data_IF_354271409349
#
_entry.id   IF_354271409349
#
_cell.length_a   1.000
_cell.length_b   1.000
_cell.length_c   1.000
_cell.angle_alpha   90.00
_cell.angle_beta   90.00
_cell.angle_gamma   90.00
#
_symmetry.space_group_name_H-M   'P 1'
#
loop_
_entity.id
_entity.type
_entity.pdbx_description
1 polymer ?
#
# COMPACT_ATOMS: atom_id res chain seq x y z
N UNK A 1 27.53 -2.00 -30.11
CA UNK A 1 26.75 -2.26 -31.00
C UNK A 1 25.05 -2.32 -30.71
N UNK A 2 24.67 -1.41 -30.51
CA UNK A 2 23.28 -1.46 -29.97
C UNK A 2 22.10 -0.36 -30.47
N UNK A 3 22.40 0.55 -31.48
CA UNK A 3 21.98 1.46 -32.40
C UNK A 3 20.79 1.01 -33.56
N UNK A 4 20.68 -0.14 -33.93
CA UNK A 4 19.68 -0.55 -34.42
C UNK A 4 18.12 -1.15 -34.04
N UNK A 5 18.22 -1.33 -33.04
CA UNK A 5 17.00 -2.02 -32.28
C UNK A 5 16.42 -0.68 -31.65
N UNK A 6 16.81 0.13 -30.98
CA UNK A 6 16.08 1.11 -30.52
C UNK A 6 15.43 2.22 -31.57
N UNK A 7 16.19 2.50 -32.74
CA UNK A 7 15.40 3.09 -33.95
C UNK A 7 14.18 2.27 -34.35
N UNK A 8 13.82 1.04 -34.22
CA UNK A 8 12.93 0.78 -34.29
C UNK A 8 11.43 0.98 -33.38
N UNK A 9 11.82 0.84 -32.20
CA UNK A 9 10.84 1.21 -31.54
C UNK A 9 10.37 3.16 -31.46
N UNK A 10 10.89 3.74 -31.93
CA UNK A 10 10.67 5.09 -31.62
C UNK A 10 10.19 5.54 -33.56
N UNK A 11 8.59 5.47 -33.40
CA UNK A 11 8.27 6.05 -34.64
C UNK A 11 8.62 7.59 -34.81
N UNK A 12 9.13 7.55 -36.34
CA UNK A 12 9.84 8.73 -36.54
C UNK A 12 9.00 9.63 -37.15
N UNK A 13 8.19 10.29 -36.19
CA UNK A 13 7.47 11.32 -35.93
C UNK A 13 8.27 12.76 -35.70
N UNK A 14 8.21 13.84 -36.97
CA UNK A 14 9.02 15.13 -36.12
C UNK A 14 8.16 15.75 -34.89
N UNK A 15 9.48 15.68 -33.97
CA UNK A 15 9.07 15.69 -32.44
C UNK A 15 9.26 17.36 -32.25
N UNK A 16 8.00 17.87 -32.10
CA UNK A 16 8.15 19.34 -31.40
C UNK A 16 7.90 19.28 -30.04
N UNK A 17 8.19 19.83 -29.38
CA UNK A 17 8.27 20.12 -27.89
C UNK A 17 7.02 20.15 -27.43
N UNK A 18 6.31 21.26 -28.05
CA UNK A 18 4.83 21.69 -27.62
C UNK A 18 3.68 20.37 -27.95
N UNK A 19 3.89 19.96 -29.36
CA UNK A 19 3.50 18.58 -29.67
C UNK A 19 3.49 17.34 -28.75
N UNK A 20 4.76 17.47 -28.21
CA UNK A 20 4.76 16.22 -26.83
C UNK A 20 3.98 16.73 -25.56
N UNK A 21 3.94 18.04 -25.24
CA UNK A 21 3.51 18.15 -23.91
C UNK A 21 1.92 18.02 -24.21
N UNK A 22 1.19 18.26 -25.27
CA UNK A 22 0.06 18.44 -25.62
C UNK A 22 -0.34 16.68 -25.88
N UNK A 23 0.40 15.96 -26.22
CA UNK A 23 0.37 14.49 -26.39
C UNK A 23 0.49 13.65 -25.06
N UNK A 24 1.33 14.60 -24.56
CA UNK A 24 2.11 13.55 -23.19
C UNK A 24 0.63 13.70 -22.21
N UNK A 25 -0.06 15.20 -22.17
CA UNK A 25 -0.77 15.35 -20.93
C UNK A 25 -1.88 14.79 -22.05
N UNK A 26 -2.73 14.46 -22.63
CA UNK A 26 -3.83 13.96 -23.02
C UNK A 26 -4.02 12.38 -23.76
N UNK A 27 -2.63 11.85 -24.13
CA UNK A 27 -2.69 10.30 -24.77
C UNK A 27 -1.69 9.36 -23.75
N UNK A 28 -0.60 10.21 -23.14
CA UNK A 28 0.46 9.37 -22.44
C UNK A 28 -0.36 8.36 -21.21
N UNK A 29 -1.03 9.39 -20.46
CA UNK A 29 -1.86 8.24 -19.41
C UNK A 29 -2.70 7.05 -20.18
N UNK A 30 -3.59 7.79 -20.76
CA UNK A 30 -4.83 6.71 -21.35
C UNK A 30 -3.97 5.88 -22.46
N UNK A 31 -3.01 5.48 -22.95
CA UNK A 31 -1.78 4.69 -23.68
C UNK A 31 -1.12 3.88 -23.54
N UNK A 32 -0.93 4.06 -21.88
CA UNK A 32 -0.09 3.45 -21.18
C UNK A 32 -0.93 2.49 -19.90
N UNK A 33 -2.21 2.94 -20.18
CA UNK A 33 -2.97 1.86 -19.84
C UNK A 33 -3.74 1.15 -20.82
N UNK A 34 -3.34 0.73 -21.71
CA UNK A 34 -4.20 -0.39 -22.25
C UNK A 34 -4.19 -1.52 -21.27
N UNK A 35 -5.22 -1.79 -21.29
CA UNK A 35 -5.75 -3.10 -20.35
C UNK A 35 -5.20 -3.88 -20.48
N UNK A 36 -3.73 -4.11 -19.69
CA UNK A 36 -3.31 -5.14 -18.87
C UNK A 36 -4.15 -5.74 -18.31
N UNK A 37 -4.85 -6.75 -18.71
CA UNK A 37 -5.17 -7.81 -18.62
C UNK A 37 -4.47 -8.10 -16.75
N UNK A 38 -4.18 -6.83 -15.86
CA UNK A 38 -3.79 -7.55 -14.50
C UNK A 38 -4.36 -8.36 -13.99
N UNK A 39 -4.02 -9.69 -14.46
CA UNK A 39 -4.88 -10.54 -13.36
C UNK A 39 -4.31 -10.03 -11.91
N UNK A 40 -5.46 -9.91 -11.24
CA UNK A 40 -4.96 -9.26 -9.90
C UNK A 40 -4.31 -10.87 -8.91
N UNK A 41 -2.72 -10.29 -8.60
CA UNK A 41 -1.83 -11.12 -7.91
C UNK A 41 -3.13 -11.60 -6.85
N UNK A 42 -3.00 -12.61 -6.59
CA UNK A 42 -3.83 -13.40 -5.40
C UNK A 42 -3.09 -14.32 -5.03
N UNK A 43 -2.20 -13.85 -3.69
CA UNK A 43 -1.60 -15.03 -2.84
C UNK A 43 -2.31 -15.85 -2.02
N UNK A 44 -2.05 -17.11 -1.86
CA UNK A 44 -2.98 -17.88 -0.95
C UNK A 44 -2.28 -17.89 0.22
N UNK A 45 -3.54 -18.14 1.07
CA UNK A 45 -3.22 -18.45 2.73
C UNK A 45 -2.37 -19.68 3.41
N UNK A 46 -2.10 -20.33 2.49
CA UNK A 46 -1.81 -21.52 2.73
C UNK A 46 -0.22 -21.37 3.71
N UNK A 47 -0.49 -21.79 4.97
CA UNK A 47 1.06 -21.60 5.56
C UNK A 47 0.84 -20.92 6.89
N UNK A 48 -0.12 -19.91 6.37
CA UNK A 48 -0.18 -18.42 6.97
C UNK A 48 -0.49 -18.42 8.16
N UNK A 49 -0.91 -17.83 8.91
CA UNK A 49 -2.39 -17.14 9.85
C UNK A 49 -2.16 -15.59 9.41
N UNK A 50 -3.68 -15.85 8.74
CA UNK A 50 -3.75 -14.66 8.07
C UNK A 50 -5.23 -13.88 8.00
N UNK A 51 -5.52 -12.78 8.20
CA UNK A 51 -6.86 -12.38 8.78
C UNK A 51 -6.92 -11.18 9.40
N UNK A 52 -8.22 -10.47 9.58
CA UNK A 52 -8.62 -9.05 10.27
C UNK A 52 -8.14 -9.17 12.02
N UNK A 53 -7.54 -8.16 11.89
CA UNK A 53 -7.64 -7.86 13.57
C UNK A 53 -7.00 -6.56 14.22
N UNK A 54 -7.92 -6.28 15.75
CA UNK A 54 -8.21 -5.23 16.30
C UNK A 54 -6.79 -4.62 17.13
N UNK A 55 -6.28 -3.16 16.81
CA UNK A 55 -5.37 -2.36 17.48
C UNK A 55 -5.72 -1.80 18.29
N UNK A 56 -5.52 -1.93 19.34
CA UNK A 56 -6.21 -0.86 20.44
C UNK A 56 -4.92 1.01 20.37
N UNK A 57 -5.22 1.37 20.04
CA UNK A 57 -5.02 3.16 19.76
C UNK A 57 -5.72 4.27 20.43
N UNK A 58 -5.16 4.25 21.84
CA UNK A 58 -5.88 5.31 22.84
C UNK A 58 -7.32 4.44 22.84
N UNK A 59 -7.98 5.30 23.10
CA UNK A 59 -9.60 4.73 23.20
C UNK A 59 -10.38 3.97 21.74
N UNK A 60 -9.48 4.00 20.71
CA UNK A 60 -9.83 3.40 19.16
C UNK A 60 -9.48 2.33 19.67
N UNK A 61 -10.09 0.99 18.72
CA UNK A 61 -10.19 -0.11 18.55
C UNK A 61 -9.56 -0.03 16.93
N UNK A 62 -8.54 0.00 15.90
CA UNK A 62 -8.28 0.59 14.95
C UNK A 62 -7.85 -0.94 14.23
N UNK A 63 -8.78 -1.26 13.44
CA UNK A 63 -9.18 -2.25 12.53
C UNK A 63 -7.33 -2.89 11.67
N UNK A 64 -6.83 -3.66 11.34
CA UNK A 64 -5.73 -3.76 11.01
C UNK A 64 -6.05 -5.41 10.30
N UNK A 65 -5.22 -5.52 9.01
CA UNK A 65 -4.90 -6.66 8.51
C UNK A 65 -3.88 -7.12 8.74
N UNK A 66 -3.68 -8.79 9.34
CA UNK A 66 -1.94 -9.36 9.60
C UNK A 66 -1.97 -10.25 8.66
N UNK A 67 -0.71 -10.74 8.50
CA UNK A 67 -0.40 -12.40 8.18
C UNK A 67 0.79 -12.34 8.33
N UNK A 68 1.49 -13.78 8.88
CA UNK A 68 2.59 -14.36 9.21
C UNK A 68 2.62 -15.61 8.92
N UNK A 69 3.63 -16.10 9.17
CA UNK A 69 3.85 -18.09 8.83
C UNK A 69 3.29 -18.59 10.25
N UNK A 70 2.80 -19.32 9.86
CA UNK A 70 1.95 -20.09 11.01
C UNK A 70 2.98 -20.88 12.07
N UNK A 71 2.66 -20.51 13.20
CA UNK A 71 3.11 -20.86 14.39
C UNK A 71 4.73 -20.90 14.61
N UNK A 72 5.11 -19.61 14.10
CA UNK A 72 6.63 -19.24 13.60
C UNK A 72 6.34 -17.90 14.67
N UNK A 73 7.37 -17.38 15.17
CA UNK A 73 8.07 -16.43 16.58
C UNK A 73 9.41 -15.83 16.17
N UNK A 74 9.31 -14.79 16.51
CA UNK A 74 10.40 -13.54 16.50
C UNK A 74 10.61 -13.57 15.21
N UNK A 75 9.18 -13.20 14.48
CA UNK A 75 9.41 -12.56 12.78
C UNK A 75 9.93 -11.33 12.98
N UNK A 76 10.75 -11.01 11.46
CA UNK A 76 10.97 -9.87 11.30
C UNK A 76 9.41 -9.04 10.86
N UNK A 77 9.22 -7.72 11.56
CA UNK A 77 8.18 -6.72 11.08
C UNK A 77 7.93 -6.12 10.30
N UNK A 78 7.16 -6.09 9.47
CA UNK A 78 7.05 -5.04 8.31
C UNK A 78 5.38 -4.25 8.60
N UNK A 79 5.41 -3.61 8.77
CA UNK A 79 4.17 -2.24 8.88
C UNK A 79 4.17 -2.02 7.23
N UNK A 80 2.83 -2.62 6.84
CA UNK A 80 2.49 -1.88 5.58
C UNK A 80 1.33 -0.58 5.64
N UNK A 81 1.55 0.76 4.83
CA UNK A 81 0.84 1.53 5.22
C UNK A 81 0.32 1.94 3.61
N UNK A 82 -1.50 1.57 3.94
CA UNK A 82 -1.70 1.38 2.26
C UNK A 82 -2.40 2.91 2.03
N UNK A 83 -2.60 2.90 0.70
CA UNK A 83 -2.79 4.02 -0.16
C UNK A 83 -4.08 4.56 0.25
N UNK A 84 -5.01 5.88 -0.17
CA UNK A 84 -5.89 6.23 -0.42
C UNK A 84 -7.10 5.47 -0.04
N UNK A 85 -7.01 4.34 -0.94
CA UNK A 85 -8.23 3.32 -0.73
C UNK A 85 -8.45 2.14 0.75
N UNK A 86 -8.31 2.67 1.21
CA UNK A 86 -7.56 2.07 2.73
C UNK A 86 -7.26 0.68 2.53
N UNK A 87 -7.56 -0.39 3.59
CA UNK A 87 -6.63 -1.98 3.97
C UNK A 87 -7.82 -2.29 2.68
N UNK A 88 -7.53 -3.06 1.87
CA UNK A 88 -8.31 -3.50 0.53
C UNK A 88 -7.53 -5.22 0.24
N UNK A 89 -8.12 -5.41 -0.58
CA UNK A 89 -7.53 -6.88 -0.88
C UNK A 89 -5.97 -6.64 -1.58
N UNK A 90 -5.78 -6.06 -2.34
CA UNK A 90 -4.36 -5.67 -2.43
C UNK A 90 -3.42 -5.62 -1.56
N UNK A 91 -4.21 -4.67 -0.69
CA UNK A 91 -2.47 -4.39 0.86
C UNK A 91 -2.99 -5.97 1.61
N UNK A 92 -4.30 -6.21 1.55
CA UNK A 92 -4.07 -7.86 1.94
C UNK A 92 -3.55 -8.76 1.36
N UNK A 93 -3.03 -8.66 0.33
CA UNK A 93 -1.87 -9.50 -0.78
C UNK A 93 -0.85 -9.37 -0.50
N UNK A 94 -0.36 -7.79 -0.17
CA UNK A 94 0.89 -7.70 0.51
C UNK A 94 1.27 -7.89 1.41
N UNK A 95 0.70 -8.12 2.72
CA UNK A 95 1.06 -8.71 3.53
C UNK A 95 1.06 -10.09 3.39
N UNK A 96 0.23 -10.79 3.02
CA UNK A 96 0.47 -12.44 2.91
C UNK A 96 1.92 -12.72 2.34
N UNK A 97 2.33 -11.86 0.90
CA UNK A 97 3.76 -11.76 0.12
C UNK A 97 4.76 -11.78 1.20
N UNK A 98 4.41 -10.64 2.24
CA UNK A 98 5.36 -10.75 3.28
C UNK A 98 5.67 -11.79 4.29
N UNK A 99 4.57 -12.50 4.35
CA UNK A 99 4.52 -13.32 5.43
C UNK A 99 4.77 -14.93 5.00
N UNK A 100 4.58 -14.61 3.15
CA UNK A 100 5.29 -15.77 2.38
C UNK A 100 7.03 -16.05 2.75
N UNK A 101 7.30 -14.66 2.66
CA UNK A 101 8.75 -14.46 2.93
C UNK A 101 9.17 -14.48 4.39
N UNK A 102 8.46 -14.81 5.32
CA UNK A 102 8.88 -14.58 6.72
C UNK A 102 8.71 -13.83 7.71
N UNK A 103 7.94 -12.47 7.28
CA UNK A 103 7.74 -11.55 8.21
C UNK A 103 6.24 -11.50 9.02
N UNK A 104 6.30 -11.03 10.10
CA UNK A 104 5.09 -10.60 10.61
C UNK A 104 4.63 -9.19 9.87
N UNK A 105 3.77 -9.50 8.73
CA UNK A 105 3.56 -8.31 8.39
C UNK A 105 1.61 -7.70 8.36
N UNK A 106 1.61 -6.51 8.93
CA UNK A 106 0.48 -6.01 9.51
C UNK A 106 0.05 -4.58 9.08
N UNK A 107 -1.14 -4.19 8.42
CA UNK A 107 -1.61 -3.14 7.35
C UNK A 107 -2.45 -2.75 8.59
N UNK A 108 -2.71 -1.61 9.15
CA UNK A 108 -3.65 -0.70 10.07
C UNK A 108 -4.45 -0.24 8.70
N UNK A 109 -5.87 0.11 9.35
CA UNK A 109 -6.31 0.74 8.72
C UNK A 109 -6.53 2.43 9.42
N UNK A 110 -5.55 3.45 8.33
CA UNK A 110 -5.41 4.60 9.54
C UNK A 110 -6.50 5.27 8.99
N UNK A 111 -7.68 5.12 8.45
CA UNK A 111 -8.75 5.70 7.88
C UNK A 111 -9.97 5.43 9.16
N UNK A 112 -10.15 4.85 9.74
CA UNK A 112 -11.00 4.44 10.71
C UNK A 112 -11.63 5.74 11.92
N UNK A 113 -11.51 6.73 12.11
CA UNK A 113 -11.99 7.67 12.69
C UNK A 113 -12.51 8.87 11.80
N UNK A 114 -12.14 8.58 10.12
CA UNK A 114 -12.68 9.60 9.11
C UNK A 114 -13.77 8.85 8.09
N UNK A 115 -13.10 7.86 8.12
CA UNK A 115 -14.12 6.43 7.62
C UNK A 115 -14.11 5.81 6.31
N UNK A 116 -14.67 5.16 5.76
CA UNK A 116 -14.82 3.96 4.35
C UNK A 116 -14.29 5.20 3.18
N UNK A 117 -12.88 4.67 2.82
CA UNK A 117 -12.84 5.20 1.24
C UNK A 117 -14.00 4.32 0.18
N UNK A 118 -14.36 3.41 0.31
CA UNK A 118 -14.86 2.49 -0.26
C UNK A 118 -16.13 2.87 -1.14
N UNK A 119 -17.09 3.81 -0.22
CA UNK A 119 -18.11 4.59 -0.82
C UNK A 119 -18.46 6.03 -1.02
N UNK A 120 -17.42 6.76 -1.43
CA UNK A 120 -16.63 7.28 -2.22
C UNK A 120 -15.92 7.49 -3.67
N UNK A 121 -17.30 7.67 -4.73
CA UNK A 121 -17.38 7.49 -5.78
C UNK A 121 -16.13 7.81 -6.55
N UNK A 122 -15.38 9.09 -6.35
CA UNK A 122 -14.27 10.02 -6.72
C UNK A 122 -13.19 10.19 -5.41
N UNK A 123 -11.46 10.02 -6.31
CA UNK A 123 -10.46 10.33 -5.15
C UNK A 123 -10.35 11.73 -4.83
N UNK A 124 -11.31 12.71 -5.63
CA UNK A 124 -11.16 13.95 -5.07
C UNK A 124 -12.20 14.04 -3.72
N UNK A 125 -13.29 13.24 -3.81
CA UNK A 125 -13.93 13.08 -2.90
C UNK A 125 -13.03 12.21 -1.23
N UNK A 126 -12.14 11.38 -1.76
CA UNK A 126 -11.72 10.89 -1.11
C UNK A 126 -10.73 11.69 0.11
N UNK A 127 -10.45 12.16 -1.17
CA UNK A 127 -9.07 13.43 -0.26
C UNK A 127 -9.81 14.58 0.37
N UNK A 128 -10.68 15.14 -0.10
CA UNK A 128 -11.76 15.71 0.62
C UNK A 128 -12.21 15.51 2.01
N UNK A 129 -12.68 14.44 2.08
CA UNK A 129 -13.24 13.68 2.83
C UNK A 129 -13.00 12.94 4.04
N UNK A 130 -11.39 12.41 3.72
CA UNK A 130 -10.63 11.48 4.71
C UNK A 130 -9.27 11.82 4.71
N UNK A 131 -8.38 12.13 3.42
CA UNK A 131 -7.30 12.14 3.75
C UNK A 131 -6.52 13.51 4.06
N UNK A 132 -7.28 14.74 3.72
CA UNK A 132 -7.05 15.91 4.08
C UNK A 132 -7.64 16.19 5.73
N UNK A 133 -8.39 15.19 6.30
CA UNK A 133 -8.75 14.92 7.99
C UNK A 133 -7.74 14.30 8.65
N UNK A 134 -6.81 13.05 7.80
CA UNK A 134 -5.92 12.42 8.99
C UNK A 134 -5.21 13.26 9.34
N UNK A 135 -5.29 14.03 10.97
CA UNK A 135 -3.87 13.96 11.18
C UNK A 135 -2.80 13.25 11.32
N UNK A 136 -1.57 13.71 11.10
CA UNK A 136 -0.32 13.08 10.95
C UNK A 136 0.20 12.47 12.48
N UNK A 137 0.03 13.43 13.78
CA UNK A 137 -0.19 12.95 15.18
C UNK A 137 -0.57 11.45 15.10
N UNK A 138 -2.08 11.27 14.95
CA UNK A 138 -2.88 10.43 14.96
C UNK A 138 -2.57 8.79 14.10
N UNK A 139 -2.07 9.42 12.95
CA UNK A 139 -1.73 7.85 11.68
C UNK A 139 0.28 7.52 12.80
N UNK A 140 0.81 8.73 13.38
CA UNK A 140 1.79 8.08 13.90
C UNK A 140 1.47 7.07 15.08
N UNK A 141 0.34 7.87 16.02
CA UNK A 141 -0.01 6.77 17.28
C UNK A 141 -0.45 5.68 16.76
N UNK A 142 -0.84 5.39 15.92
CA UNK A 142 -1.95 4.31 14.91
C UNK A 142 -0.74 3.50 14.99
N UNK A 143 0.26 3.71 14.07
CA UNK A 143 1.26 3.45 14.04
C UNK A 143 2.33 2.60 14.84
N UNK A 144 2.71 3.39 15.91
CA UNK A 144 3.43 3.01 17.20
C UNK A 144 2.20 1.82 18.16
N UNK A 145 1.57 2.22 18.06
CA UNK A 145 0.38 0.96 18.63
C UNK A 145 0.18 -0.37 17.74
N UNK A 146 0.39 -0.39 16.70
CA UNK A 146 1.05 -1.00 15.71
C UNK A 146 2.06 -1.69 16.17
N UNK A 147 3.27 -1.30 16.18
CA UNK A 147 4.35 -1.62 16.20
C UNK A 147 4.63 -2.11 17.72
N UNK A 148 3.94 -1.84 19.02
CA UNK A 148 3.55 -2.20 19.99
C UNK A 148 3.15 -3.73 20.21
N UNK A 149 1.52 -3.87 19.32
CA UNK A 149 0.77 -4.65 19.22
C UNK A 149 1.99 -6.11 18.31
N UNK A 150 2.71 -5.88 17.46
CA UNK A 150 3.46 -7.01 16.70
C UNK A 150 4.57 -7.46 17.60
N UNK A 151 5.58 -6.48 18.34
CA UNK A 151 6.03 -7.31 19.28
C UNK A 151 5.03 -8.23 20.47
N UNK A 152 4.27 -8.03 20.96
CA UNK A 152 3.20 -8.82 22.27
C UNK A 152 2.91 -9.90 21.22
N UNK A 153 2.79 -10.15 19.77
CA UNK A 153 2.24 -10.99 19.43
C UNK A 153 3.32 -11.42 18.19
N UNK A 154 4.87 -11.76 18.87
CA UNK A 154 5.74 -12.72 18.51
C UNK A 154 6.65 -11.86 17.11
N UNK A 155 6.76 -10.81 16.76
CA UNK A 155 7.37 -9.77 16.34
C UNK A 155 8.58 -9.69 16.63
N UNK A 156 9.61 -9.35 16.34
CA UNK A 156 11.40 -8.89 16.41
C UNK A 156 11.45 -7.61 16.15
N UNK A 157 10.62 -6.47 16.95
CA UNK A 157 11.01 -5.28 16.61
C UNK A 157 12.73 -4.54 16.60
N UNK A 158 13.53 -5.56 16.74
CA UNK A 158 14.88 -5.18 16.29
C UNK A 158 14.98 -5.33 14.46
N UNK A 159 14.24 -6.12 14.18
CA UNK A 159 14.25 -6.32 12.65
C UNK A 159 12.64 -5.72 12.24
N UNK A 160 12.65 -4.23 12.57
CA UNK A 160 11.08 -3.72 12.30
C UNK A 160 11.35 -3.17 10.60
N UNK A 161 10.18 -2.97 9.14
CA UNK A 161 10.49 -2.22 8.35
C UNK A 161 9.04 -1.34 8.15
N UNK A 162 9.19 -0.74 7.78
CA UNK A 162 7.54 -0.10 7.06
C UNK A 162 7.96 0.06 5.85
N UNK A 163 6.90 -0.09 5.07
CA UNK A 163 6.75 -0.48 3.68
C UNK A 163 5.72 0.63 3.52
N UNK A 164 4.93 1.80 2.52
CA UNK A 164 3.63 2.32 2.06
C UNK A 164 3.78 2.86 0.63
N UNK A 165 2.00 2.64 0.40
CA UNK A 165 2.28 3.07 -1.19
C UNK A 165 1.23 4.47 -1.02
N UNK A 166 1.71 5.35 -2.27
CA UNK A 166 0.99 6.57 -2.71
C UNK A 166 0.66 7.56 -1.17
N UNK A 167 -0.21 8.06 -0.62
CA UNK A 167 -0.62 8.22 0.70
C UNK A 167 0.18 7.61 1.97
N UNK A 168 0.00 6.32 1.99
CA UNK A 168 1.02 5.54 2.94
C UNK A 168 2.50 5.88 2.48
N UNK A 169 2.97 5.57 1.41
CA UNK A 169 4.30 6.10 1.26
C UNK A 169 4.91 7.28 1.97
N UNK A 170 4.06 8.44 1.68
CA UNK A 170 4.44 9.63 2.26
C UNK A 170 4.48 9.78 4.23
N UNK A 171 3.27 8.80 4.38
CA UNK A 171 3.40 8.04 5.85
C UNK A 171 4.51 7.64 6.20
N UNK A 172 4.86 6.81 5.75
CA UNK A 172 6.31 5.97 6.21
C UNK A 172 7.49 6.70 6.06
N UNK A 173 7.46 7.75 5.31
CA UNK A 173 8.82 8.75 4.81
C UNK A 173 9.38 9.62 6.48
N UNK A 174 7.85 9.66 6.78
CA UNK A 174 7.63 10.71 8.16
C UNK A 174 8.79 10.29 9.43
#
# INVERSE_FOLDING_TARGET
>A
MLKPDIDSLVPHVPFNRRTFIKAALGTGFAAAVLPVSAQTIHTDSDGLEAGEIGVRSGDTLVPAYRAQPKGKTHLPVIIVVHEAFGVHEHIADVCRRFAKLGYLAIAPNLFEREGDPSVLPTIQQIDDQILSKVPYEQAMADLDATVAWAGEHGGDLIRLGVNGFCWGGRIAWL
#
